data_IF_372114431536
#
_entry.id   IF_372114431536
#
_cell.length_a   1.000
_cell.length_b   1.000
_cell.length_c   1.000
_cell.angle_alpha   90.00
_cell.angle_beta   90.00
_cell.angle_gamma   90.00
#
_symmetry.space_group_name_H-M   'P 1'
#
loop_
_entity.id
_entity.type
_entity.pdbx_description
1 polymer ?
#
# COMPACT_ATOMS: atom_id res chain seq x y z
N UNK A 1 -7.81 -14.29 3.86
CA UNK A 1 -6.42 -12.90 4.12
C UNK A 1 -6.42 -11.78 3.12
N UNK A 2 -7.36 -10.45 3.48
CA UNK A 2 -8.47 -10.10 2.75
C UNK A 2 -9.23 -10.12 2.23
N UNK A 3 -9.25 -10.94 1.04
CA UNK A 3 -10.27 -11.21 -0.03
C UNK A 3 -11.38 -12.33 1.02
N UNK A 4 -11.08 -12.58 2.05
CA UNK A 4 -11.99 -13.39 3.19
C UNK A 4 -12.28 -12.64 4.33
N UNK A 5 -12.31 -10.92 4.58
CA UNK A 5 -12.82 -10.45 5.40
C UNK A 5 -14.39 -9.74 4.37
N UNK A 6 -14.80 -8.48 5.03
CA UNK A 6 -15.55 -7.66 4.63
C UNK A 6 -14.86 -7.06 3.85
N UNK A 7 -14.77 -6.30 2.38
CA UNK A 7 -14.25 -5.48 2.04
C UNK A 7 -14.39 -4.67 2.63
N UNK A 8 -15.14 -3.19 3.18
CA UNK A 8 -15.73 -2.44 3.85
C UNK A 8 -14.60 -2.35 5.27
N UNK A 9 -14.57 -3.48 5.55
CA UNK A 9 -13.14 -3.13 7.02
C UNK A 9 -12.12 -2.66 6.10
N UNK A 10 -11.71 -2.59 4.76
CA UNK A 10 -10.74 -1.85 4.03
C UNK A 10 -10.81 -0.51 3.59
N UNK A 11 -11.88 0.41 3.89
CA UNK A 11 -12.43 1.27 3.43
C UNK A 11 -13.26 2.02 4.43
N UNK A 12 -12.67 1.55 5.79
CA UNK A 12 -12.87 2.80 6.99
C UNK A 12 -12.05 3.82 7.01
N UNK A 13 -12.35 5.01 7.64
CA UNK A 13 -11.84 6.42 7.63
C UNK A 13 -11.21 6.97 8.62
N UNK A 14 -10.35 7.60 8.89
CA UNK A 14 -9.72 8.01 9.27
C UNK A 14 -8.46 6.96 10.47
N UNK A 15 -8.63 7.17 11.92
CA UNK A 15 -7.49 6.21 12.52
C UNK A 15 -7.88 5.41 12.35
N UNK A 16 -9.09 4.19 11.93
CA UNK A 16 -9.60 2.95 11.65
C UNK A 16 -8.69 2.24 10.93
N UNK A 17 -8.29 3.29 9.38
CA UNK A 17 -7.32 2.71 8.68
C UNK A 17 -5.96 1.89 8.61
N UNK A 18 -5.69 2.37 10.66
CA UNK A 18 -4.53 1.62 10.96
C UNK A 18 -4.59 0.63 11.25
N UNK A 19 -5.97 0.19 11.81
CA UNK A 19 -6.16 -1.08 12.14
C UNK A 19 -6.49 -2.08 11.54
N UNK A 20 -7.24 -1.54 10.08
CA UNK A 20 -7.43 -2.29 8.81
C UNK A 20 -5.86 -2.64 8.35
N UNK A 21 -4.85 -1.73 7.98
CA UNK A 21 -3.82 -2.41 7.34
C UNK A 21 -3.30 -3.60 8.26
N UNK A 22 -3.52 -3.71 9.45
CA UNK A 22 -3.00 -5.12 9.97
C UNK A 22 -3.97 -6.22 9.03
N UNK A 23 -4.61 -6.02 8.96
CA UNK A 23 -4.89 -7.44 7.75
C UNK A 23 -4.33 -7.89 7.03
N UNK A 24 -3.44 -6.79 6.15
CA UNK A 24 -2.96 -7.21 5.15
C UNK A 24 -1.86 -7.88 5.38
N UNK A 25 -1.04 -7.96 6.90
CA UNK A 25 -0.04 -8.03 7.37
C UNK A 25 1.17 -9.95 6.65
N UNK A 26 0.20 -10.42 6.83
CA UNK A 26 0.68 -11.15 5.98
C UNK A 26 -0.16 -12.31 4.47
N UNK A 27 -0.25 -10.95 3.95
CA UNK A 27 -0.72 -10.86 2.15
C UNK A 27 0.96 -11.35 1.59
N UNK A 28 0.60 -12.43 0.64
CA UNK A 28 1.93 -12.86 0.02
C UNK A 28 2.47 -11.60 -1.19
N UNK A 29 1.04 -10.65 -1.94
CA UNK A 29 1.32 -9.55 -2.69
C UNK A 29 0.51 -8.59 -1.79
N UNK A 30 1.63 -8.22 -0.97
CA UNK A 30 1.43 -6.95 -0.30
C UNK A 30 2.28 -5.82 -0.93
N UNK A 31 3.23 -6.13 -1.29
CA UNK A 31 4.30 -4.33 -2.33
C UNK A 31 3.70 -4.64 -3.10
N UNK A 32 2.73 -5.80 -4.36
CA UNK A 32 2.76 -5.43 -5.05
C UNK A 32 0.99 -4.68 -5.28
N UNK A 33 0.25 -5.18 -4.41
CA UNK A 33 -0.70 -4.20 -3.87
C UNK A 33 -0.64 -2.87 -3.69
N UNK A 34 0.74 -2.63 -2.66
CA UNK A 34 0.71 -1.36 -2.61
C UNK A 34 1.59 -0.50 -3.88
N UNK A 35 2.24 -0.97 -4.36
CA UNK A 35 2.39 -0.12 -5.85
C UNK A 35 1.78 -0.05 -6.59
N UNK A 36 0.54 -0.85 -7.02
CA UNK A 36 -0.50 -0.95 -7.57
C UNK A 36 -1.11 0.32 -7.29
N UNK A 37 -1.68 0.66 -5.81
CA UNK A 37 -2.69 1.52 -5.78
C UNK A 37 -1.81 2.77 -5.22
N UNK A 38 -0.67 3.15 -5.30
CA UNK A 38 0.49 4.01 -5.56
C UNK A 38 0.45 4.89 -6.87
N UNK A 39 0.40 3.66 -8.07
CA UNK A 39 0.74 3.97 -8.98
C UNK A 39 -0.29 4.33 -10.16
N UNK A 40 -1.58 3.54 -9.85
CA UNK A 40 -2.94 4.28 -9.76
C UNK A 40 -3.45 5.63 -8.72
N UNK A 41 -2.97 5.81 -8.21
CA UNK A 41 -3.28 6.83 -6.78
C UNK A 41 -4.60 7.12 -6.55
N UNK A 42 -4.19 5.50 -6.06
CA UNK A 42 -5.93 5.04 -5.34
C UNK A 42 -6.41 6.18 -4.13
N UNK A 43 -7.26 7.06 -4.36
CA UNK A 43 -7.67 7.94 -2.94
C UNK A 43 -8.22 7.31 -1.94
N UNK A 44 -8.69 6.09 -2.07
CA UNK A 44 -9.73 5.66 -0.59
C UNK A 44 -9.08 4.43 -0.42
N UNK A 45 -9.20 4.20 1.00
CA UNK A 45 -9.17 2.41 1.58
C UNK A 45 -7.44 2.06 2.11
N UNK A 46 -7.99 1.27 2.41
CA UNK A 46 -6.59 0.83 2.54
C UNK A 46 -5.72 -0.35 1.67
N UNK A 47 -4.85 -0.30 1.23
CA UNK A 47 -3.78 -1.07 -0.27
C UNK A 47 -2.27 -1.51 0.10
N UNK A 48 -2.01 -2.38 0.30
CA UNK A 48 -1.11 -2.88 0.73
C UNK A 48 -0.06 -2.67 2.02
N UNK A 49 -1.20 -2.60 3.01
CA UNK A 49 -0.84 -2.33 4.14
C UNK A 49 -0.38 -0.24 4.61
N UNK A 50 -0.55 -0.05 3.47
CA UNK A 50 -0.94 1.44 3.68
C UNK A 50 -2.21 1.91 3.83
N UNK A 51 -2.17 3.53 4.58
CA UNK A 51 -3.24 3.95 4.76
C UNK A 51 -3.25 5.02 3.50
N UNK A 52 -4.78 5.83 3.27
CA UNK A 52 -4.45 6.77 2.25
C UNK A 52 -3.76 7.74 2.72
N UNK A 53 -3.26 7.94 4.04
CA UNK A 53 -2.89 9.59 4.50
C UNK A 53 -1.21 9.21 3.88
N UNK A 54 -0.74 7.82 3.99
CA UNK A 54 0.70 7.41 4.22
C UNK A 54 1.04 7.17 2.57
N UNK A 55 0.03 6.77 1.94
CA UNK A 55 0.15 6.79 0.54
C UNK A 55 0.46 8.29 -0.34
N UNK A 56 -0.61 9.25 0.29
CA UNK A 56 -0.70 10.51 -0.56
C UNK A 56 1.27 11.24 0.32
N UNK A 57 1.22 10.77 1.27
CA UNK A 57 2.46 11.22 1.86
C UNK A 57 3.62 10.86 1.40
N UNK A 58 3.58 9.52 0.24
CA UNK A 58 4.59 8.60 -0.21
C UNK A 58 4.64 9.15 -1.43
N UNK A 59 3.34 9.62 -1.99
CA UNK A 59 3.28 10.05 -3.57
C UNK A 59 3.71 11.72 -3.61
N UNK A 60 4.00 12.13 -2.76
CA UNK A 60 4.34 13.73 -2.25
C UNK A 60 5.90 14.06 -1.96
N UNK A 61 6.25 12.75 -1.81
CA UNK A 61 7.91 12.67 -1.33
C UNK A 61 8.37 12.07 -2.19
N UNK A 62 8.02 11.37 -3.38
CA UNK A 62 8.68 10.79 -4.32
C UNK A 62 7.71 11.45 -5.87
N UNK A 63 7.73 12.65 -6.27
CA UNK A 63 7.25 12.91 -7.48
C UNK A 63 8.15 12.44 -8.68
N UNK A 64 8.98 12.01 -8.56
CA UNK A 64 10.02 11.28 -9.61
C UNK A 64 9.92 10.11 -9.81
N UNK A 65 9.08 9.22 -9.08
CA UNK A 65 8.67 7.94 -9.58
C UNK A 65 7.64 7.85 -10.32
N UNK A 66 7.99 7.19 -11.59
CA UNK A 66 7.22 6.91 -12.66
C UNK A 66 6.57 5.60 -12.22
N UNK A 67 7.62 4.41 -11.55
CA UNK A 67 6.56 3.25 -11.52
C UNK A 67 7.09 2.25 -10.35
N UNK A 68 5.98 2.29 -9.06
CA UNK A 68 6.11 2.22 -7.69
C UNK A 68 6.62 0.27 -7.29
N UNK A 69 6.06 -0.36 -8.80
CA UNK A 69 6.75 -1.38 -8.99
C UNK A 69 7.96 -1.85 -8.73
N UNK A 70 8.78 -1.26 -9.58
CA UNK A 70 10.09 -0.80 -10.31
C UNK A 70 10.75 -0.44 -8.88
N UNK A 71 10.37 0.55 -8.60
CA UNK A 71 11.11 1.35 -7.44
C UNK A 71 10.93 0.71 -5.79
N UNK A 72 9.86 -0.57 -6.03
CA UNK A 72 10.04 -1.80 -4.76
C UNK A 72 11.14 -2.70 -5.04
N UNK A 73 10.94 -3.13 -6.44
CA UNK A 73 11.84 -4.32 -6.85
C UNK A 73 13.18 -3.92 -6.66
N UNK A 74 13.53 -2.52 -7.14
CA UNK A 74 15.09 -1.86 -6.99
C UNK A 74 15.71 -1.67 -5.71
N UNK A 75 14.58 -1.92 -4.69
CA UNK A 75 15.18 -1.61 -3.11
C UNK A 75 15.53 -3.27 -2.50
N UNK A 76 14.38 -3.99 -3.41
CA UNK A 76 14.34 -5.06 -2.54
C UNK A 76 15.99 -6.06 -2.80
N UNK A 77 16.26 -5.58 -4.28
CA UNK A 77 17.77 -5.84 -4.76
C UNK A 77 18.81 -5.34 -3.58
N UNK A 78 18.47 -3.91 -3.34
CA UNK A 78 19.89 -3.06 -2.65
C UNK A 78 20.05 -4.50 -1.03
N UNK A 79 18.82 -4.62 -0.49
CA UNK A 79 18.68 -4.96 0.61
C UNK A 79 18.89 -6.34 0.61
N UNK A 80 19.82 -7.02 -0.18
CA UNK A 80 19.84 -8.97 -0.71
C UNK A 80 21.66 -8.51 -1.14
N UNK A 81 22.10 -7.55 -0.46
CA UNK A 81 23.53 -7.52 -0.68
C UNK A 81 24.20 -7.33 0.27
#
# INVERSE_FOLDING_TARGET
>A
MCRATDPDELFVRGAAQRKAAVICRHCPVMQECRADALDNKVEFGVWGGMTERQRRALLKQHPEVVSWADFFDTRKHRNVS
#
